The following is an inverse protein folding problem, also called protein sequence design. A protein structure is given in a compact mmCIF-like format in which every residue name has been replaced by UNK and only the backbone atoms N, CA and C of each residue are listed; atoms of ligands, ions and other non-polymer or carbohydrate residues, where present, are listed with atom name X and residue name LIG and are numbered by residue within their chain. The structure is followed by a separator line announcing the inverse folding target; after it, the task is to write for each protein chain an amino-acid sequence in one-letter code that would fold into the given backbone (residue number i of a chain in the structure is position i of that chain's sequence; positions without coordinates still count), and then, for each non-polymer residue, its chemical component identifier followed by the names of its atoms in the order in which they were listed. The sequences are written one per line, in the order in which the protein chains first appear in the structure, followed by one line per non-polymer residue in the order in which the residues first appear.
data_IF_595981468927
#
_entry.id   IF_595981468927
#
_cell.length_a   1.000
_cell.length_b   1.000
_cell.length_c   1.000
_cell.angle_alpha   90.00
_cell.angle_beta   90.00
_cell.angle_gamma   90.00
#
_symmetry.space_group_name_H-M   'P 1'
#
loop_
_entity.id
_entity.type
_entity.pdbx_description
1 polymer ?
#
# COMPACT_ATOMS: atom_id res chain seq x y z
N UNK A 1 22.80 -12.51 -2.53
CA UNK A 1 20.90 -11.97 -2.15
C UNK A 1 20.69 -13.84 -1.60
N UNK A 2 19.72 -13.20 -0.28
CA UNK A 2 19.03 -14.46 0.06
C UNK A 2 17.93 -13.85 0.05
N UNK A 3 17.31 -15.05 -0.53
CA UNK A 3 15.97 -15.34 -0.39
C UNK A 3 14.83 -15.96 0.65
N UNK A 4 14.50 -15.27 1.62
CA UNK A 4 13.69 -16.43 2.45
C UNK A 4 12.19 -15.69 2.70
N UNK A 5 11.62 -16.32 3.27
CA UNK A 5 10.11 -15.92 3.99
C UNK A 5 10.42 -15.09 5.22
N UNK A 6 9.70 -13.76 4.94
CA UNK A 6 9.57 -12.97 6.34
C UNK A 6 8.95 -13.86 7.92
N UNK A 7 7.91 -15.29 7.52
CA UNK A 7 7.50 -15.41 8.84
C UNK A 7 8.61 -16.33 8.77
N UNK A 8 9.36 -17.07 8.41
CA UNK A 8 10.34 -17.77 8.72
C UNK A 8 11.99 -17.25 7.86
N UNK A 9 12.59 -16.14 8.71
CA UNK A 9 13.88 -15.70 8.42
C UNK A 9 15.23 -16.22 8.19
N UNK A 10 15.51 -17.72 8.76
CA UNK A 10 16.61 -19.04 8.27
C UNK A 10 17.40 -18.02 9.52
N UNK A 11 17.97 -17.21 9.76
CA UNK A 11 18.68 -16.87 10.82
C UNK A 11 18.68 -17.16 12.12
N UNK A 12 19.80 -17.57 13.01
CA UNK A 12 19.66 -17.49 14.60
C UNK A 12 18.94 -16.43 15.03
N UNK A 13 18.17 -16.64 16.12
CA UNK A 13 17.87 -15.82 17.47
C UNK A 13 19.14 -14.71 18.09
N UNK A 14 19.24 -13.26 17.81
CA UNK A 14 19.74 -12.21 18.12
C UNK A 14 21.08 -12.20 17.29
N UNK A 15 20.50 -12.03 15.80
CA UNK A 15 21.62 -12.06 14.89
C UNK A 15 21.96 -10.47 14.22
N UNK A 16 21.14 -9.64 14.76
CA UNK A 16 20.99 -8.54 13.68
C UNK A 16 20.51 -7.43 14.62
N UNK A 17 21.49 -6.34 14.63
CA UNK A 17 21.15 -4.87 15.42
C UNK A 17 19.89 -4.62 15.08
N UNK A 18 19.59 -4.21 13.96
CA UNK A 18 18.50 -3.36 12.89
C UNK A 18 17.94 -4.71 11.82
N UNK A 19 17.03 -4.37 11.77
CA UNK A 19 16.16 -5.00 10.85
C UNK A 19 14.99 -3.61 10.29
N UNK A 20 15.56 -3.62 8.34
CA UNK A 20 14.22 -2.94 7.98
C UNK A 20 13.24 -3.49 6.98
N UNK A 21 12.27 -2.79 6.98
CA UNK A 21 11.34 -3.03 6.21
C UNK A 21 10.50 -2.55 5.25
N UNK A 22 10.61 -2.08 3.96
CA UNK A 22 10.05 -1.43 2.90
C UNK A 22 8.46 -1.80 2.81
N UNK A 23 7.62 -0.77 3.07
CA UNK A 23 6.03 -1.45 2.21
C UNK A 23 5.62 -2.83 2.39
N UNK A 24 6.08 -3.98 3.22
CA UNK A 24 5.47 -5.30 3.34
C UNK A 24 4.70 -4.90 4.65
N UNK A 25 3.52 -5.34 3.85
CA UNK A 25 1.76 -5.28 4.65
C UNK A 25 2.03 -6.80 5.51
N UNK A 26 0.94 -6.11 6.54
CA UNK A 26 0.32 -7.31 7.19
C UNK A 26 -1.15 -7.56 7.32
N UNK A 27 -1.67 -7.40 6.16
CA UNK A 27 -2.84 -7.70 5.63
C UNK A 27 -3.42 -9.34 5.64
N UNK A 28 -2.13 -10.42 5.50
CA UNK A 28 -2.41 -11.60 5.79
C UNK A 28 -2.77 -11.75 7.33
N UNK A 29 -2.31 -11.40 8.29
CA UNK A 29 -2.77 -11.84 9.43
C UNK A 29 -3.41 -10.32 10.09
N UNK A 30 -3.18 -9.63 9.54
CA UNK A 30 -4.29 -8.48 10.40
C UNK A 30 -4.98 -7.56 9.96
N UNK A 31 -6.29 -7.25 10.19
CA UNK A 31 -7.41 -6.51 9.92
C UNK A 31 -7.15 -4.97 10.74
N UNK A 32 -6.76 -4.27 9.09
CA UNK A 32 -6.46 -2.82 9.93
C UNK A 32 -8.02 -1.94 10.29
N UNK A 33 -8.89 -2.14 9.42
CA UNK A 33 -10.34 -1.98 10.01
C UNK A 33 -10.69 -2.06 11.27
N UNK A 34 -10.51 -3.29 11.67
CA UNK A 34 -10.78 -3.77 13.01
C UNK A 34 -10.14 -3.58 14.25
N UNK A 35 -8.63 -3.65 13.68
CA UNK A 35 -7.35 -3.74 14.61
C UNK A 35 -7.45 -4.93 15.18
N UNK A 36 -8.00 -6.00 14.84
CA UNK A 36 -7.77 -7.69 15.07
C UNK A 36 -7.08 -8.47 14.18
N UNK A 37 -6.26 -9.46 15.09
CA UNK A 37 -5.27 -10.29 14.29
C UNK A 37 -6.38 -11.48 13.32
N UNK A 38 -6.28 -11.77 12.09
CA UNK A 38 -7.05 -12.49 11.85
C UNK A 38 -6.27 -14.17 11.28
N UNK A 39 -4.96 -13.86 11.77
CA UNK A 39 -4.14 -14.88 11.94
C UNK A 39 -3.23 -14.52 12.57
N UNK A 40 -2.44 -15.85 13.10
CA UNK A 40 -1.01 -15.79 14.16
C UNK A 40 0.21 -14.43 13.27
N UNK A 41 0.22 -13.26 13.91
CA UNK A 41 1.35 -12.89 13.69
C UNK A 41 2.79 -13.80 13.88
N UNK A 42 3.44 -14.03 12.52
CA UNK A 42 4.58 -14.70 12.65
C UNK A 42 5.60 -13.72 11.97
N UNK A 43 5.46 -12.90 11.39
CA UNK A 43 6.73 -12.09 10.45
C UNK A 43 6.96 -10.92 11.91
N UNK A 44 6.18 -10.17 12.35
CA UNK A 44 7.09 -9.25 13.35
C UNK A 44 7.90 -9.82 14.24
N UNK A 45 6.96 -11.50 15.14
CA UNK A 45 7.73 -12.29 15.83
C UNK A 45 8.84 -12.57 15.56
N UNK A 46 9.32 -13.17 13.97
CA UNK A 46 10.57 -13.42 13.63
C UNK A 46 11.78 -12.28 13.13
N UNK A 47 10.96 -11.04 12.75
CA UNK A 47 12.01 -10.05 13.21
C UNK A 47 12.46 -9.65 14.50
N UNK A 48 11.45 -10.30 15.24
CA UNK A 48 12.23 -10.06 16.93
C UNK A 48 12.87 -10.60 17.55
N UNK A 49 12.68 -11.91 16.93
CA UNK A 49 13.31 -13.32 17.45
C UNK A 49 14.87 -12.89 16.74
N UNK A 50 14.87 -12.98 15.63
CA UNK A 50 16.41 -12.25 15.09
C UNK A 50 17.29 -11.14 15.17
N UNK A 51 16.51 -10.65 16.06
CA UNK A 51 17.31 -8.94 16.19
C UNK A 51 17.43 -9.40 17.65
N UNK A 52 18.86 -8.81 18.19
CA UNK A 52 19.36 -8.98 19.67
C UNK A 52 18.49 -8.06 20.69
N UNK A 53 18.74 -8.44 21.77
CA UNK A 53 18.28 -7.70 22.82
C UNK A 53 18.99 -5.38 22.35
N UNK A 54 17.74 -5.12 22.96
CA UNK A 54 18.39 -3.52 22.17
C UNK A 54 18.30 -3.10 20.64
N UNK A 55 17.85 -4.60 20.17
CA UNK A 55 18.38 -4.16 18.64
C UNK A 55 16.78 -3.42 18.40
N UNK A 56 16.92 -2.82 16.65
CA UNK A 56 16.26 -1.68 16.12
C UNK A 56 15.14 -2.78 15.22
N UNK A 57 13.91 -2.82 15.26
CA UNK A 57 13.37 -2.81 14.07
C UNK A 57 12.94 -1.12 13.63
N UNK A 58 12.70 -1.04 12.15
CA UNK A 58 11.87 0.02 11.54
C UNK A 58 11.42 -0.44 10.14
N UNK A 59 10.23 0.09 10.20
CA UNK A 59 9.72 0.19 8.81
C UNK A 59 8.75 1.25 8.30
N UNK A 60 8.48 0.98 7.13
CA UNK A 60 7.51 2.23 6.50
C UNK A 60 6.44 1.52 5.35
N UNK A 61 5.32 1.97 5.91
CA UNK A 61 3.84 1.76 4.74
C UNK A 61 3.07 3.14 4.45
N UNK A 62 2.45 2.69 3.49
CA UNK A 62 1.54 3.79 2.81
C UNK A 62 0.57 4.13 3.77
N UNK A 63 0.43 5.39 4.49
CA UNK A 63 -1.16 5.60 5.26
C UNK A 63 -2.13 6.36 4.01
N UNK A 64 -1.65 7.18 3.30
CA UNK A 64 -2.45 7.52 2.36
C UNK A 64 -1.77 7.32 0.73
N UNK A 65 -2.89 7.12 -0.37
CA UNK A 65 -2.45 7.42 -1.24
C UNK A 65 -3.86 8.32 -2.25
N UNK A 66 -3.31 9.54 -2.27
CA UNK A 66 -4.77 10.36 -3.35
C UNK A 66 -4.33 9.93 -4.06
N UNK A 67 -3.81 9.37 -5.11
CA UNK A 67 -3.92 8.98 -6.69
C UNK A 67 -4.56 7.69 -6.52
N UNK A 68 -4.31 7.03 -5.64
CA UNK A 68 -5.08 5.74 -6.29
C UNK A 68 -6.65 5.57 -5.65
N UNK A 69 -6.70 6.41 -4.37
CA UNK A 69 -8.10 7.02 -4.04
C UNK A 69 -8.68 7.85 -5.28
N UNK A 70 -8.17 8.59 -6.09
CA UNK A 70 -8.85 9.66 -6.90
C UNK A 70 -8.97 8.45 -8.52
N UNK A 71 -7.99 7.94 -8.47
CA UNK A 71 -8.59 6.79 -9.43
C UNK A 71 -9.60 6.04 -9.58
N UNK A 72 -9.64 5.34 -8.30
CA UNK A 72 -11.34 4.53 -7.96
C UNK A 72 -12.48 5.31 -8.05
N UNK A 73 -12.25 6.49 -7.31
CA UNK A 73 -13.56 7.42 -7.89
C UNK A 73 -13.56 8.01 -8.88
N UNK A 74 -12.79 7.98 -9.82
CA UNK A 74 -13.19 8.20 -10.80
C UNK A 74 -13.24 7.44 -11.94
N UNK A 75 -12.93 6.08 -11.63
CA UNK A 75 -13.16 5.07 -12.47
C UNK A 75 -14.70 4.65 -12.32
N UNK A 76 -15.21 4.64 -10.75
CA UNK A 76 -16.32 4.37 -10.51
C UNK A 76 -17.27 5.76 -11.30
N UNK A 77 -17.05 6.76 -11.33
CA UNK A 77 -17.80 7.81 -11.86
C UNK A 77 -18.16 7.37 -13.16
N UNK A 78 -17.22 6.87 -13.89
CA UNK A 78 -17.14 7.23 -15.86
C UNK A 78 -17.32 5.75 -16.05
N UNK A 79 -17.31 4.40 -15.33
CA UNK A 79 -17.52 3.35 -15.77
C UNK A 79 -18.33 2.69 -14.27
N UNK A 80 -19.17 3.37 -13.82
CA UNK A 80 -19.87 2.67 -13.18
C UNK A 80 -20.33 0.92 -13.30
N UNK A 81 -20.05 0.47 -14.17
CA UNK A 81 -19.59 -1.29 -14.20
C UNK A 81 -18.74 -1.61 -14.01
N UNK A 82 -17.53 -1.47 -13.12
CA UNK A 82 -16.67 -1.91 -12.08
C UNK A 82 -17.32 -2.76 -10.73
N UNK A 83 -18.54 -2.05 -10.51
CA UNK A 83 -19.08 -1.70 -9.12
C UNK A 83 -19.89 -3.51 -9.25
N UNK A 84 -20.04 -3.58 -10.25
CA UNK A 84 -20.74 -5.63 -10.97
C UNK A 84 -19.17 -6.44 -11.17
N UNK A 85 -18.15 -5.93 -11.17
CA UNK A 85 -16.62 -7.16 -11.46
C UNK A 85 -16.41 -7.46 -10.02
N UNK A 86 -16.54 -8.98 -10.07
CA UNK A 86 -16.43 -9.33 -8.67
C UNK A 86 -14.88 -9.36 -8.65
N UNK A 87 -13.89 -9.53 -9.74
CA UNK A 87 -12.76 -9.00 -9.60
C UNK A 87 -12.32 -8.11 -8.87
N UNK A 88 -12.92 -6.44 -9.33
CA UNK A 88 -12.91 -5.43 -8.60
C UNK A 88 -13.10 -5.37 -6.94
N UNK A 89 -14.13 -6.37 -6.99
CA UNK A 89 -14.86 -6.09 -5.52
C UNK A 89 -14.03 -6.97 -4.41
N UNK A 90 -13.25 -7.92 -4.72
CA UNK A 90 -12.28 -8.83 -4.19
C UNK A 90 -10.99 -8.21 -3.81
N UNK A 91 -10.50 -7.42 -4.81
CA UNK A 91 -9.18 -6.33 -4.47
C UNK A 91 -9.50 -5.53 -4.21
N UNK A 92 -10.09 -4.58 -4.20
CA UNK A 92 -10.80 -3.14 -3.50
C UNK A 92 -9.91 -2.77 -2.29
N UNK A 93 -10.20 -3.76 -1.52
CA UNK A 93 -9.46 -3.49 -0.22
C UNK A 93 -8.28 -3.57 -0.46
N UNK A 94 -7.55 -4.11 -0.90
CA UNK A 94 -5.95 -4.07 -1.33
C UNK A 94 -5.52 -2.99 -1.49
N UNK A 95 -6.04 -2.23 -2.48
CA UNK A 95 -5.59 -0.69 -2.93
C UNK A 95 -6.00 0.51 -1.81
N UNK A 96 -6.86 -0.16 -1.05
CA UNK A 96 -7.61 1.33 -0.24
C UNK A 96 -7.63 0.59 0.98
N UNK A 97 -7.07 -0.53 1.30
CA UNK A 97 -6.49 -1.02 2.87
C UNK A 97 -5.56 0.24 3.36
N UNK A 98 -6.15 0.80 4.13
CA UNK A 98 -5.24 2.09 5.20
C UNK A 98 -4.87 1.17 6.16
N UNK A 99 -3.72 0.84 5.78
CA UNK A 99 -3.12 0.34 7.29
C UNK A 99 -2.90 2.00 7.90
N UNK A 100 -3.12 1.95 9.04
CA UNK A 100 -3.22 2.55 10.53
C UNK A 100 -1.65 2.55 11.20
N UNK A 101 -1.56 3.63 11.65
CA UNK A 101 -0.41 3.90 12.57
C UNK A 101 -1.06 3.04 14.02
N UNK A 102 -1.76 3.23 14.48
CA UNK A 102 -2.50 2.17 15.65
C UNK A 102 -2.26 0.75 15.30
N UNK A 103 -2.60 0.00 14.32
CA UNK A 103 -2.18 -0.99 13.70
C UNK A 103 -1.12 -1.45 13.92
N UNK A 104 0.10 -0.86 13.14
CA UNK A 104 1.24 -1.09 13.48
C UNK A 104 1.45 -1.08 15.01
N UNK A 105 0.80 -0.15 15.84
CA UNK A 105 1.67 0.06 17.46
C UNK A 105 0.94 -1.31 17.91
N UNK A 106 -0.06 -2.36 17.65
CA UNK A 106 -0.78 -3.05 18.06
C UNK A 106 0.44 -3.98 17.57
N UNK A 107 0.59 -4.46 16.40
CA UNK A 107 1.34 -5.88 15.82
C UNK A 107 2.74 -5.83 16.53
N UNK A 108 3.39 -4.77 16.43
CA UNK A 108 4.34 -4.53 17.18
C UNK A 108 4.90 -4.82 18.77
N UNK A 109 3.82 -4.38 19.31
CA UNK A 109 3.55 -4.14 21.08
C UNK A 109 3.54 -5.91 21.47
N UNK A 110 2.46 -6.57 20.29
CA UNK A 110 2.27 -8.24 20.55
C UNK A 110 3.51 -9.09 20.01
N UNK A 111 4.13 -8.69 19.39
CA UNK A 111 5.23 -9.33 19.01
C UNK A 111 6.50 -8.83 19.96
N UNK A 112 6.43 -8.16 21.10
CA UNK A 112 7.19 -7.72 22.09
C UNK A 112 8.41 -6.64 21.82
N UNK A 113 8.06 -5.85 20.90
CA UNK A 113 8.75 -4.54 20.86
C UNK A 113 8.49 -3.42 21.97
N UNK A 114 9.31 -2.57 22.53
CA UNK A 114 9.00 -1.33 23.57
C UNK A 114 9.23 -0.26 22.57
N UNK A 115 9.06 0.86 22.84
CA UNK A 115 9.29 2.10 22.67
C UNK A 115 9.06 2.45 21.09
N UNK A 116 7.89 2.28 20.85
CA UNK A 116 7.09 2.32 19.44
C UNK A 116 6.79 3.45 19.23
N UNK A 117 7.73 4.03 18.18
CA UNK A 117 7.59 5.46 17.75
C UNK A 117 6.81 5.34 16.68
N UNK A 118 6.34 6.24 16.01
CA UNK A 118 5.41 6.51 14.82
C UNK A 118 5.42 7.76 14.34
N UNK A 119 6.07 8.13 13.05
CA UNK A 119 5.70 8.92 12.27
C UNK A 119 5.25 9.13 11.01
N UNK A 120 4.75 10.63 10.61
CA UNK A 120 4.06 10.62 8.62
C UNK A 120 5.05 11.54 8.09
N UNK A 121 5.27 11.17 7.38
CA UNK A 121 5.76 11.88 6.03
C UNK A 121 5.01 11.85 4.77
N UNK A 122 4.65 13.78 4.55
CA UNK A 122 3.61 13.34 2.93
C UNK A 122 5.03 13.41 2.01
N UNK A 123 4.85 12.91 1.03
CA UNK A 123 5.52 13.31 -0.64
C UNK A 123 4.49 13.47 -1.93
N UNK A 124 4.81 14.31 -2.12
CA UNK A 124 4.26 14.67 -3.44
C UNK A 124 4.63 13.97 -5.07
N UNK A 125 4.09 13.44 -5.37
CA UNK A 125 4.61 12.30 -6.92
C UNK A 125 3.98 13.44 -7.76
N UNK A 126 4.75 13.21 -8.63
CA UNK A 126 4.63 14.05 -10.24
C UNK A 126 4.75 12.99 -10.93
N UNK A 127 3.43 12.58 -12.00
CA UNK A 127 3.50 12.26 -13.33
C UNK A 127 3.61 13.49 -14.49
N UNK A 128 4.22 13.22 -15.38
CA UNK A 128 4.60 14.04 -16.61
C UNK A 128 3.75 15.01 -17.44
N UNK A 129 2.55 13.88 -17.46
CA UNK A 129 1.56 13.78 -18.18
C UNK A 129 -0.19 12.78 -17.53
N UNK A 130 -0.91 12.97 -18.38
CA UNK A 130 -1.81 12.05 -17.71
C UNK A 130 -1.61 10.71 -18.74
N UNK A 131 -0.93 10.27 -19.60
CA UNK A 131 -0.28 9.28 -19.80
C UNK A 131 0.51 8.62 -19.40
N UNK A 132 1.28 9.30 -18.45
CA UNK A 132 2.15 9.01 -17.86
C UNK A 132 1.44 8.42 -16.58
N UNK A 133 0.57 9.24 -15.90
CA UNK A 133 -0.28 8.82 -15.17
C UNK A 133 -1.52 7.73 -15.33
N UNK A 134 -1.77 7.31 -16.44
CA UNK A 134 -2.83 6.23 -16.70
C UNK A 134 -1.18 4.91 -16.34
N UNK A 135 -0.58 4.93 -17.12
CA UNK A 135 0.60 4.14 -17.19
C UNK A 135 1.11 3.77 -15.46
N UNK A 136 1.15 4.58 -14.75
CA UNK A 136 1.54 4.21 -13.73
C UNK A 136 0.20 3.63 -12.55
N UNK A 137 -0.85 3.80 -13.19
CA UNK A 137 -1.98 3.49 -12.48
C UNK A 137 -2.26 1.92 -12.93
N UNK A 138 -1.67 1.65 -13.97
CA UNK A 138 -1.82 0.00 -14.54
C UNK A 138 -0.79 -0.63 -13.64
N UNK A 139 0.50 0.28 -13.57
CA UNK A 139 1.45 -0.70 -13.13
C UNK A 139 1.24 -0.95 -11.97
N UNK A 140 0.38 0.02 -11.02
CA UNK A 140 -0.21 -0.31 -9.64
C UNK A 140 -1.29 -1.19 -9.10
N UNK A 141 -1.67 -2.04 -10.33
CA UNK A 141 -2.42 -3.19 -9.81
C UNK A 141 -3.71 -2.62 -10.51
N UNK A 142 -3.81 -1.94 -11.55
CA UNK A 142 -5.51 -1.79 -12.28
C UNK A 142 -5.42 -2.19 -13.70
N UNK A 143 -4.09 -2.83 -14.48
CA UNK A 143 -3.33 -3.48 -15.25
C UNK A 143 -4.66 -4.74 -15.80
N UNK A 144 -4.79 -5.62 -14.74
CA UNK A 144 -6.01 -6.63 -15.57
C UNK A 144 -7.13 -6.43 -15.62
N UNK A 145 -7.55 -5.33 -14.99
CA UNK A 145 -9.21 -4.88 -14.39
C UNK A 145 -8.81 -3.95 -16.17
N UNK A 146 -8.13 -2.97 -16.50
CA UNK A 146 -8.46 -2.28 -17.52
C UNK A 146 -8.09 -2.85 -19.15
N UNK A 147 -7.25 -4.17 -19.02
CA UNK A 147 -7.30 -5.11 -19.88
C UNK A 147 -8.37 -5.65 -20.20
N UNK A 148 -9.37 -6.45 -18.81
CA UNK A 148 -10.17 -7.15 -19.09
C UNK A 148 -11.37 -6.01 -19.81
N UNK A 149 -11.13 -4.77 -19.20
CA UNK A 149 -12.63 -3.45 -19.56
C UNK A 149 -12.28 -3.48 -21.09
N UNK A 150 -10.97 -3.22 -21.39
CA UNK A 150 -10.23 -2.52 -23.00
C UNK A 150 -10.80 -3.79 -23.75
N UNK A 151 -11.26 -5.19 -23.54
CA UNK A 151 -11.50 -6.18 -23.67
C UNK A 151 -12.97 -6.67 -24.59
N UNK A 152 -13.89 -6.03 -22.98
CA UNK A 152 -15.27 -6.37 -23.48
C UNK A 152 -16.14 -5.09 -24.01
N UNK A 153 -15.27 -3.58 -23.71
CA UNK A 153 -16.07 -2.59 -24.03
C UNK A 153 -14.95 -1.77 -24.37
N UNK A 154 -14.16 -1.30 -25.23
CA UNK A 154 -13.02 -0.96 -25.58
C UNK A 154 -13.25 0.87 -25.63
N UNK A 155 -14.32 1.04 -26.60
CA UNK A 155 -15.00 2.48 -26.93
C UNK A 155 -15.66 3.32 -25.04
N UNK A 156 -16.25 2.34 -24.60
CA UNK A 156 -16.57 2.89 -22.99
C UNK A 156 -15.69 2.87 -22.40
N UNK A 157 -14.48 2.15 -22.23
CA UNK A 157 -13.43 2.65 -21.05
C UNK A 157 -12.60 3.41 -22.14
N UNK A 158 -12.27 3.41 -23.68
CA UNK A 158 -11.66 4.88 -23.72
C UNK A 158 -12.44 5.82 -23.70
N UNK A 159 -13.88 5.97 -23.63
CA UNK A 159 -15.01 7.26 -23.40
C UNK A 159 -14.39 7.29 -21.93
N UNK A 160 -13.94 6.37 -20.73
CA UNK A 160 -13.77 6.76 -19.84
C UNK A 160 -12.46 7.35 -19.31
N UNK A 161 -11.27 6.74 -19.58
CA UNK A 161 -10.04 7.06 -20.00
C UNK A 161 -10.27 8.93 -20.42
N UNK A 162 -10.63 9.06 -21.15
CA UNK A 162 -10.64 10.51 -21.58
C UNK A 162 -11.78 11.48 -21.10
N UNK A 163 -12.22 10.95 -20.11
CA UNK A 163 -12.81 11.74 -18.73
C UNK A 163 -12.37 11.55 -17.59
N UNK A 164 -11.36 11.03 -17.40
CA UNK A 164 -10.15 10.87 -16.03
C UNK A 164 -9.41 11.90 -16.68
N UNK A 165 -8.24 11.66 -17.59
CA UNK A 165 -8.20 13.08 -18.10
C UNK A 165 -8.11 14.84 -18.09
N UNK A 166 -9.85 14.46 -18.66
CA UNK A 166 -10.35 16.21 -18.33
C UNK A 166 -9.88 16.68 -16.74
N UNK A 167 -10.51 15.47 -16.23
CA UNK A 167 -10.56 15.25 -14.57
C UNK A 167 -9.10 15.70 -13.94
N UNK A 168 -8.27 14.89 -14.82
CA UNK A 168 -6.74 15.25 -13.94
C UNK A 168 -6.02 16.60 -14.23
N UNK A 169 -7.25 17.67 -15.02
CA UNK A 169 -6.55 18.73 -15.25
C UNK A 169 -6.38 19.85 -13.85
N UNK A 170 -7.49 19.38 -13.08
CA UNK A 170 -7.29 19.99 -11.68
C UNK A 170 -6.35 19.71 -10.51
N UNK A 171 -5.46 18.61 -11.55
CA UNK A 171 -4.22 18.36 -10.79
C UNK A 171 -2.77 18.72 -11.00
N UNK A 172 -3.20 19.04 -12.27
CA UNK A 172 -1.90 19.74 -13.50
C UNK A 172 -1.29 20.57 -12.85
N UNK A 173 0.38 21.00 -13.07
CA UNK A 173 0.88 22.32 -12.51
C UNK A 173 1.91 22.23 -13.73
N UNK A 174 2.80 23.40 -13.74
CA UNK A 174 3.79 23.52 -14.47
C UNK A 174 4.90 22.38 -14.94
N UNK A 175 5.10 21.15 -14.03
CA UNK A 175 6.27 20.42 -14.11
C UNK A 175 4.88 19.11 -13.87
N UNK A 176 4.00 19.07 -14.17
CA UNK A 176 2.80 17.98 -14.27
C UNK A 176 2.11 17.84 -13.46
N UNK A 177 1.16 16.49 -13.00
CA UNK A 177 0.45 15.93 -12.30
C UNK A 177 0.60 15.68 -10.79
N UNK A 178 0.33 16.70 -9.83
CA UNK A 178 0.43 16.23 -8.63
C UNK A 178 -0.15 15.59 -7.91
N UNK A 179 0.15 14.58 -7.31
CA UNK A 179 -0.60 13.95 -6.09
C UNK A 179 0.42 13.58 -4.98
N UNK A 180 -0.84 13.71 -3.35
CA UNK A 180 0.46 13.95 -2.50
C UNK A 180 -0.14 12.11 -2.01
N UNK A 181 0.88 11.90 -1.67
CA UNK A 181 1.12 10.37 -0.33
C UNK A 181 1.49 10.36 0.47
N UNK A 182 0.82 10.12 1.57
CA UNK A 182 1.36 9.64 2.67
C UNK A 182 1.83 8.53 3.39
N UNK A 183 3.27 8.83 3.93
CA UNK A 183 4.05 7.48 4.59
C UNK A 183 4.28 7.67 5.73
N UNK A 184 3.90 6.31 6.39
CA UNK A 184 4.50 6.53 7.90
C UNK A 184 5.53 5.76 8.09
N UNK A 185 6.28 6.52 9.22
CA UNK A 185 7.55 5.26 9.69
C UNK A 185 7.24 4.48 10.79
N UNK A 186 7.76 3.35 11.30
CA UNK A 186 7.28 2.56 12.37
C UNK A 186 8.72 2.48 13.22
N UNK A 187 8.65 2.54 14.14
CA UNK A 187 10.27 1.51 14.88
C UNK A 187 9.75 1.41 16.14
N UNK A 188 10.55 0.20 16.69
CA UNK A 188 10.77 -0.14 18.03
C UNK A 188 11.90 -0.93 18.12
N UNK A 189 11.99 -1.08 19.38
CA UNK A 189 13.16 -1.69 19.85
C UNK A 189 13.00 -3.23 21.06
N UNK A 190 13.70 -4.68 20.52
CA UNK A 190 13.51 -5.60 21.14
C UNK A 190 14.53 -5.48 22.49
#
# INVERSE_FOLDING_TARGET
MLFTNAKNLGFAAGSFDVALSGFMGWYDCFDFPTGEFTQPDTKAKEIHRVLRDGGRFVCCSWHEQEDLRWMEEEMVRHYPAILEDSEYLERRPIGMAYEKAEGYRIILASAGFRDIEISQETMTFVSTDEEEFWRQMREVGWDSLLEKFGNQEPDRLAAAKQAIFEDLQRYKQADGIHFDKVVFFVSGVK
#
